data_IF_019153963640
#
_entry.id   IF_019153963640
#
_cell.length_a   1.000
_cell.length_b   1.000
_cell.length_c   1.000
_cell.angle_alpha   90.00
_cell.angle_beta   90.00
_cell.angle_gamma   90.00
#
_symmetry.space_group_name_H-M   'P 1'
#
loop_
_entity.id
_entity.type
_entity.pdbx_description
1 polymer ?
#
# COMPACT_ATOMS: atom_id res chain seq x y z
N UNK A 1 10.01 27.97 -6.35
CA UNK A 1 8.64 27.16 -4.98
C UNK A 1 9.04 26.08 -4.89
N UNK A 2 9.76 25.28 -3.46
CA UNK A 2 10.18 23.80 -3.73
C UNK A 2 8.84 23.53 -2.43
N UNK A 3 8.14 22.66 -3.12
CA UNK A 3 7.10 22.01 -2.14
C UNK A 3 7.20 20.68 -1.57
N UNK A 4 8.34 20.80 -0.76
CA UNK A 4 8.63 20.53 0.54
C UNK A 4 8.13 20.08 1.91
N UNK A 5 7.01 19.35 2.40
CA UNK A 5 6.42 19.65 3.63
C UNK A 5 7.06 18.30 4.85
N UNK A 6 8.19 19.14 5.36
CA UNK A 6 8.50 18.18 6.47
C UNK A 6 7.68 18.16 7.72
N UNK A 7 6.67 17.03 7.79
CA UNK A 7 6.14 16.60 8.88
C UNK A 7 6.99 16.29 9.89
N UNK A 8 7.13 17.48 11.32
CA UNK A 8 7.31 17.16 12.07
C UNK A 8 6.12 16.22 12.94
N UNK A 9 6.97 15.09 14.06
CA UNK A 9 6.19 14.30 14.61
C UNK A 9 6.07 15.16 15.89
N UNK A 10 5.00 15.75 16.43
CA UNK A 10 4.42 16.54 17.71
C UNK A 10 5.23 15.90 18.90
N UNK A 11 5.87 16.44 19.70
CA UNK A 11 6.37 16.13 21.27
C UNK A 11 4.97 15.54 21.88
N UNK A 12 5.38 13.93 21.89
CA UNK A 12 4.12 13.24 22.75
C UNK A 12 4.29 14.00 24.33
N UNK A 13 3.40 14.72 24.91
CA UNK A 13 3.42 15.21 25.94
C UNK A 13 2.53 13.67 26.78
N UNK A 14 3.54 13.46 27.77
CA UNK A 14 3.39 12.25 28.46
C UNK A 14 2.01 12.47 29.38
N UNK A 15 0.67 11.19 28.76
CA UNK A 15 -0.37 11.26 29.49
C UNK A 15 -0.33 11.43 31.00
N UNK A 16 -0.56 12.06 31.73
CA UNK A 16 -1.16 12.02 33.25
C UNK A 16 -1.80 10.11 33.49
N UNK A 17 -1.27 10.15 34.54
CA UNK A 17 -0.91 8.86 34.63
C UNK A 17 -2.40 8.26 34.81
N UNK A 18 -2.43 6.85 34.53
CA UNK A 18 -4.02 5.80 34.72
C UNK A 18 -4.63 5.50 33.62
N UNK A 19 -4.29 5.75 32.49
CA UNK A 19 -4.97 4.96 31.08
C UNK A 19 -4.15 3.89 30.47
N UNK A 20 -2.99 4.22 30.65
CA UNK A 20 -1.78 3.17 29.86
C UNK A 20 -1.89 1.74 30.64
N UNK A 21 -2.94 1.54 31.72
CA UNK A 21 -2.94 0.49 32.20
C UNK A 21 -4.68 -0.60 31.23
N UNK A 22 -5.08 0.49 30.43
CA UNK A 22 -6.13 -0.63 29.91
C UNK A 22 -6.12 -1.37 28.31
N UNK A 23 -5.11 -0.24 27.67
CA UNK A 23 -4.21 -0.77 26.18
C UNK A 23 -2.65 -1.11 26.56
N UNK A 24 -2.43 -2.20 26.72
CA UNK A 24 -1.01 -2.23 26.85
C UNK A 24 -0.40 -2.14 25.61
N UNK A 25 0.15 -1.33 24.59
CA UNK A 25 0.03 -0.79 23.35
C UNK A 25 1.66 -1.71 23.73
N UNK A 26 2.08 -2.72 22.58
CA UNK A 26 3.18 -3.16 22.44
C UNK A 26 4.59 -2.73 22.36
N UNK A 27 5.46 -2.92 22.67
CA UNK A 27 6.81 -2.29 22.29
C UNK A 27 7.37 -1.69 21.42
N UNK A 28 7.71 -0.64 21.34
CA UNK A 28 8.59 0.05 19.53
C UNK A 28 9.59 -0.59 20.04
N UNK A 29 9.83 -1.45 18.53
CA UNK A 29 10.46 -2.54 17.80
C UNK A 29 11.42 -2.01 16.99
N UNK A 30 11.47 -1.02 17.06
CA UNK A 30 12.35 -0.53 15.53
C UNK A 30 11.38 1.38 14.80
N UNK A 31 12.14 1.69 13.82
CA UNK A 31 11.43 2.63 13.22
C UNK A 31 11.49 2.23 11.53
N UNK A 32 10.56 2.35 10.50
CA UNK A 32 10.99 2.52 9.16
C UNK A 32 10.49 3.89 8.69
N UNK A 33 11.72 4.15 7.48
CA UNK A 33 11.38 5.66 7.21
C UNK A 33 10.81 5.31 5.56
N UNK A 34 9.70 5.76 5.45
CA UNK A 34 8.97 6.08 3.84
C UNK A 34 9.08 7.17 3.27
N UNK A 35 9.19 7.01 2.06
CA UNK A 35 8.81 8.00 1.13
C UNK A 35 7.96 8.07 -0.05
N UNK A 36 7.17 8.77 -0.34
CA UNK A 36 6.25 9.07 -1.76
C UNK A 36 6.67 10.10 -2.78
N UNK A 37 6.68 9.74 -3.80
CA UNK A 37 6.83 10.87 -4.85
C UNK A 37 5.69 10.89 -6.16
N UNK A 38 5.05 11.66 -6.41
CA UNK A 38 4.60 11.55 -7.31
C UNK A 38 5.95 12.56 -8.80
N UNK A 39 5.65 11.65 -10.24
CA UNK A 39 6.47 12.38 -11.07
C UNK A 39 6.15 12.31 -12.38
N UNK A 40 6.40 12.94 -13.13
CA UNK A 40 5.59 13.12 -14.52
C UNK A 40 5.98 12.18 -15.42
N UNK A 41 6.48 11.26 -15.29
CA UNK A 41 7.09 10.47 -16.09
C UNK A 41 7.48 9.25 -15.10
N UNK A 42 7.38 7.62 -15.82
CA UNK A 42 8.05 6.49 -15.63
C UNK A 42 9.69 6.71 -15.57
N UNK A 43 10.10 6.09 -14.56
CA UNK A 43 11.58 5.81 -14.09
C UNK A 43 12.03 4.92 -15.51
N UNK A 44 11.60 4.38 -16.15
CA UNK A 44 11.85 3.28 -17.58
C UNK A 44 10.63 3.73 -18.24
N UNK A 45 10.56 4.70 -19.44
CA UNK A 45 9.81 4.20 -20.64
C UNK A 45 9.11 2.81 -20.71
N UNK A 46 8.02 3.26 -21.16
CA UNK A 46 6.79 1.29 -20.72
C UNK A 46 6.79 0.78 -19.90
N UNK A 47 7.43 1.11 -18.92
CA UNK A 47 7.00 0.25 -17.69
C UNK A 47 6.51 0.72 -16.88
N UNK A 48 4.69 0.23 -16.78
CA UNK A 48 4.19 1.28 -15.94
C UNK A 48 4.68 0.66 -14.39
N UNK A 49 4.82 -0.72 -13.83
CA UNK A 49 5.23 -0.90 -12.36
C UNK A 49 6.39 -1.58 -12.45
N UNK A 50 7.51 -0.73 -11.51
CA UNK A 50 8.68 -1.74 -11.43
C UNK A 50 9.54 -1.67 -9.87
N UNK A 51 10.07 -2.32 -9.17
CA UNK A 51 10.79 -2.33 -8.07
C UNK A 51 12.07 -2.28 -8.32
N UNK A 52 12.93 -1.23 -8.07
CA UNK A 52 14.02 -1.07 -7.83
C UNK A 52 14.55 -0.92 -5.93
N UNK A 53 16.12 -1.82 -5.82
CA UNK A 53 16.75 -2.13 -4.71
C UNK A 53 17.66 -1.78 -4.56
N UNK A 54 18.00 -0.62 -4.09
CA UNK A 54 19.19 -0.13 -3.41
C UNK A 54 19.89 -0.61 -2.03
N UNK A 55 20.89 -2.13 -2.62
CA UNK A 55 21.49 -2.55 -1.23
C UNK A 55 21.80 -1.47 -0.43
N UNK A 56 22.77 -2.23 1.07
CA UNK A 56 23.33 -1.44 1.84
C UNK A 56 24.60 -0.74 1.43
N UNK A 57 24.75 0.56 1.13
CA UNK A 57 26.56 1.12 0.93
C UNK A 57 26.29 1.33 -0.56
N UNK A 58 25.16 1.21 -1.42
CA UNK A 58 25.10 1.63 -3.34
C UNK A 58 24.78 3.01 -3.23
N UNK A 59 23.68 3.85 -2.36
CA UNK A 59 23.76 5.00 -2.55
C UNK A 59 24.29 5.96 -2.06
N UNK A 60 24.93 5.35 -0.65
CA UNK A 60 25.61 6.43 0.06
C UNK A 60 26.86 5.56 0.75
N UNK A 61 28.23 5.84 1.65
CA UNK A 61 29.12 4.83 2.20
C UNK A 61 28.30 4.56 3.85
N UNK A 62 27.78 5.43 4.51
CA UNK A 62 26.50 5.10 5.28
C UNK A 62 25.50 4.58 5.77
N UNK A 63 24.96 3.79 4.29
CA UNK A 63 23.49 3.51 3.84
C UNK A 63 23.80 2.03 4.67
N UNK A 64 23.49 2.32 5.67
CA UNK A 64 22.80 0.82 6.72
C UNK A 64 21.78 -0.14 6.46
N UNK A 65 20.81 0.30 5.33
CA UNK A 65 19.62 -0.38 5.36
C UNK A 65 19.46 -0.64 3.51
N UNK A 66 19.30 -1.64 3.25
CA UNK A 66 18.25 -1.56 1.59
C UNK A 66 17.31 -0.45 1.30
N UNK A 67 17.45 0.22 0.55
CA UNK A 67 16.19 0.74 -0.03
C UNK A 67 15.66 0.22 -0.84
N UNK A 68 13.98 0.25 -0.82
CA UNK A 68 13.06 -0.57 -2.14
C UNK A 68 12.22 0.63 -2.86
N UNK A 69 12.18 0.71 -4.09
CA UNK A 69 11.77 1.91 -4.32
C UNK A 69 10.78 1.40 -5.61
N UNK A 70 9.16 1.34 -5.14
CA UNK A 70 8.12 0.53 -5.44
C UNK A 70 7.43 1.94 -6.88
N UNK A 71 7.27 1.37 -7.95
CA UNK A 71 6.98 2.68 -9.13
C UNK A 71 5.45 1.93 -9.50
N UNK A 72 4.56 2.73 -9.35
CA UNK A 72 2.90 2.59 -9.82
C UNK A 72 3.03 3.56 -10.69
N UNK A 73 2.89 3.39 -12.11
CA UNK A 73 2.00 3.41 -13.09
C UNK A 73 0.69 3.85 -13.31
N UNK A 74 -0.18 4.67 -14.28
CA UNK A 74 -1.39 4.80 -13.97
C UNK A 74 -1.79 3.61 -14.68
N UNK A 75 -1.55 2.59 -15.20
CA UNK A 75 -2.09 0.91 -15.94
C UNK A 75 -2.94 0.46 -14.80
N UNK A 76 -2.40 0.42 -13.44
CA UNK A 76 -3.26 0.20 -11.90
C UNK A 76 -4.35 0.94 -12.23
N UNK A 77 -5.64 -0.35 -12.35
CA UNK A 77 -6.93 0.12 -12.65
C UNK A 77 -7.45 1.37 -11.72
N UNK A 78 -8.60 2.17 -12.29
CA UNK A 78 -9.63 2.66 -12.01
C UNK A 78 -8.88 4.70 -12.03
N UNK A 79 -8.29 4.83 -13.11
CA UNK A 79 -8.07 6.33 -13.32
C UNK A 79 -9.61 7.15 -13.68
N UNK A 80 -11.05 6.68 -13.82
CA UNK A 80 -11.87 6.81 -13.64
C UNK A 80 -12.64 6.94 -12.27
N UNK A 81 -12.66 5.94 -11.75
CA UNK A 81 -12.78 5.54 -10.20
C UNK A 81 -11.93 6.89 -9.00
N UNK A 82 -10.92 7.27 -9.22
CA UNK A 82 -10.36 8.16 -8.58
C UNK A 82 -10.45 9.36 -9.12
N UNK A 83 -10.78 9.78 -10.19
CA UNK A 83 -11.22 11.18 -10.80
C UNK A 83 -12.55 11.28 -9.79
N UNK A 84 -13.46 10.36 -10.07
CA UNK A 84 -14.59 10.27 -9.36
C UNK A 84 -14.42 10.70 -7.75
N UNK A 85 -13.49 9.93 -7.08
CA UNK A 85 -13.58 9.93 -5.93
C UNK A 85 -12.75 11.50 -5.61
N UNK A 86 -11.78 12.18 -6.44
CA UNK A 86 -11.36 13.36 -6.28
C UNK A 86 -12.12 14.48 -6.36
N UNK A 87 -13.30 14.62 -7.11
CA UNK A 87 -14.52 15.37 -7.80
C UNK A 87 -14.82 15.64 -6.56
N UNK A 88 -15.43 14.29 -5.68
CA UNK A 88 -16.42 14.05 -4.47
C UNK A 88 -15.81 14.54 -3.46
N UNK A 89 -14.82 14.56 -3.11
CA UNK A 89 -13.67 14.94 -2.36
C UNK A 89 -13.03 16.72 -2.20
N UNK A 90 -12.94 16.91 -3.49
CA UNK A 90 -12.37 18.55 -3.58
C UNK A 90 -13.10 18.81 -4.80
N UNK A 91 -14.10 20.18 -4.84
CA UNK A 91 -14.51 20.79 -5.77
C UNK A 91 -13.34 21.97 -6.23
N UNK A 92 -12.93 21.23 -7.20
CA UNK A 92 -11.82 21.72 -8.44
C UNK A 92 -12.63 23.28 -8.74
N UNK A 93 -12.80 24.32 -8.19
CA UNK A 93 -13.17 25.42 -9.33
C UNK A 93 -12.22 25.25 -10.84
N UNK A 94 -12.20 24.48 -11.72
CA UNK A 94 -12.30 24.08 -13.24
C UNK A 94 -13.02 25.84 -13.16
N UNK A 95 -11.93 27.00 -13.75
CA UNK A 95 -12.01 27.89 -14.61
C UNK A 95 -12.13 27.82 -15.63
N UNK A 96 -13.73 28.03 -16.45
CA UNK A 96 -13.46 27.86 -17.89
C UNK A 96 -13.44 28.89 -18.71
N UNK A 97 -12.16 28.74 -19.30
CA UNK A 97 -12.06 29.26 -20.17
C UNK A 97 -11.70 28.24 -21.59
N UNK A 98 -12.52 28.81 -22.25
CA UNK A 98 -12.78 27.80 -23.37
C UNK A 98 -11.93 29.21 -24.39
N UNK A 99 -11.20 28.86 -25.14
CA UNK A 99 -10.55 28.69 -26.15
C UNK A 99 -10.18 27.94 -26.93
N UNK A 100 -10.90 27.80 -28.18
CA UNK A 100 -11.05 26.73 -29.55
C UNK A 100 -9.22 26.19 -30.29
N UNK A 101 -9.37 24.86 -30.56
CA UNK A 101 -8.84 24.54 -31.89
C UNK A 101 -6.96 24.68 -31.88
N UNK A 102 -6.38 23.60 -32.26
CA UNK A 102 -6.08 23.36 -33.25
C UNK A 102 -5.66 21.58 -33.15
N UNK A 103 -5.99 20.63 -34.08
CA UNK A 103 -5.80 19.83 -34.41
C UNK A 103 -4.36 19.70 -34.75
N UNK A 104 -3.42 18.59 -34.72
CA UNK A 104 -2.56 18.32 -35.32
C UNK A 104 -1.79 16.93 -35.42
N UNK A 105 -2.54 15.92 -35.73
CA UNK A 105 -1.80 14.57 -36.20
C UNK A 105 -0.38 14.60 -36.39
N UNK A 106 0.52 13.92 -36.03
CA UNK A 106 1.52 13.64 -36.85
C UNK A 106 1.88 12.69 -36.06
N UNK A 107 2.17 11.62 -37.15
CA UNK A 107 2.78 10.33 -36.93
C UNK A 107 4.21 10.95 -37.48
N UNK A 108 4.80 9.26 -36.57
CA UNK A 108 6.32 8.92 -37.10
C UNK A 108 7.47 9.53 -37.56
N UNK A 109 8.09 9.72 -36.84
CA UNK A 109 9.72 9.60 -37.58
C UNK A 109 10.68 8.98 -36.40
N UNK A 110 11.20 8.16 -36.72
CA UNK A 110 12.58 7.48 -35.86
C UNK A 110 13.61 8.19 -36.06
N UNK A 111 14.06 8.63 -34.25
CA UNK A 111 15.23 8.84 -34.33
C UNK A 111 15.95 8.84 -33.08
N UNK A 112 16.83 7.55 -32.74
CA UNK A 112 17.78 7.40 -31.57
C UNK A 112 17.99 8.82 -31.11
N UNK A 113 17.76 8.98 -29.60
CA UNK A 113 18.50 9.06 -28.52
C UNK A 113 17.86 8.62 -27.50
N UNK A 114 18.21 7.46 -26.89
CA UNK A 114 18.11 6.83 -25.98
C UNK A 114 18.63 8.01 -24.45
N UNK A 115 18.73 8.62 -24.66
CA UNK A 115 19.08 9.60 -23.33
C UNK A 115 17.76 9.49 -21.93
N UNK A 116 18.37 8.20 -21.31
CA UNK A 116 17.33 8.12 -20.12
C UNK A 116 17.13 9.53 -19.48
N UNK A 117 16.19 9.92 -19.70
CA UNK A 117 15.81 10.87 -19.01
C UNK A 117 15.03 10.64 -17.71
N UNK A 118 16.25 11.07 -16.68
CA UNK A 118 15.39 10.70 -15.25
C UNK A 118 14.22 11.65 -15.25
N UNK A 119 13.00 10.74 -14.27
CA UNK A 119 11.59 11.57 -14.29
C UNK A 119 11.64 12.98 -13.68
N UNK A 120 10.89 13.65 -13.86
CA UNK A 120 10.64 14.92 -13.18
C UNK A 120 10.10 15.04 -12.00
N UNK A 121 10.34 15.47 -10.63
CA UNK A 121 9.62 15.14 -9.42
C UNK A 121 8.35 15.74 -9.23
N UNK A 122 7.15 15.95 -9.28
CA UNK A 122 6.24 16.92 -9.30
C UNK A 122 6.03 17.63 -7.83
N UNK A 123 6.00 16.27 -6.53
CA UNK A 123 5.44 16.53 -5.45
C UNK A 123 6.52 14.88 -4.84
N UNK A 124 7.07 15.40 -3.18
CA UNK A 124 7.17 14.22 -2.55
C UNK A 124 6.86 14.50 -1.12
N UNK A 125 7.01 13.71 0.23
CA UNK A 125 7.15 13.66 1.10
C UNK A 125 7.17 12.23 1.74
N UNK A 126 8.25 12.53 2.71
CA UNK A 126 8.88 11.75 3.70
C UNK A 126 8.52 11.61 5.15
N UNK A 127 8.07 10.70 5.77
CA UNK A 127 7.56 9.83 7.12
C UNK A 127 8.14 9.11 7.77
N UNK A 128 8.48 8.97 8.44
CA UNK A 128 9.04 7.73 9.79
C UNK A 128 8.11 7.35 10.79
N UNK A 129 8.00 5.87 10.19
CA UNK A 129 6.96 5.12 11.36
C UNK A 129 7.68 4.22 12.15
N UNK A 130 7.17 4.18 13.64
CA UNK A 130 7.49 3.72 14.73
C UNK A 130 6.90 1.95 14.55
N UNK A 131 7.83 1.11 14.08
CA UNK A 131 7.44 -0.43 14.42
C UNK A 131 6.60 -1.08 15.89
N UNK A 132 5.18 -1.12 15.94
CA UNK A 132 5.01 -1.19 17.42
C UNK A 132 4.58 -2.78 17.23
N UNK A 133 4.93 -3.52 17.94
CA UNK A 133 4.50 -4.97 18.61
C UNK A 133 3.03 -5.14 18.55
N UNK A 134 2.27 -6.54 17.92
CA UNK A 134 1.08 -6.38 18.52
C UNK A 134 1.37 -7.04 19.90
N UNK A 135 0.30 -7.06 20.16
CA UNK A 135 -0.03 -7.34 21.94
C UNK A 135 -1.41 -8.43 21.88
N UNK A 136 -1.41 -8.74 22.93
CA UNK A 136 -2.92 -9.93 23.18
C UNK A 136 -3.15 -10.02 24.66
N UNK A 137 -3.74 -8.83 25.04
CA UNK A 137 -4.63 -9.17 25.99
C UNK A 137 -6.18 -9.31 26.23
N UNK A 138 -6.85 -8.50 27.27
CA UNK A 138 -8.05 -8.37 27.24
C UNK A 138 -8.26 -7.58 25.94
N UNK A 139 -8.12 -6.89 25.70
CA UNK A 139 -8.05 -6.27 23.84
C UNK A 139 -6.62 -6.52 23.36
N UNK A 140 -7.16 -7.04 21.75
CA UNK A 140 -5.75 -7.50 20.84
C UNK A 140 -5.59 -6.32 20.08
N UNK A 141 -4.37 -6.12 20.04
CA UNK A 141 -3.44 -4.79 19.22
C UNK A 141 -3.02 -5.60 18.12
N UNK A 142 -3.03 -5.20 16.73
CA UNK A 142 -1.88 -5.75 15.65
C UNK A 142 -0.98 -5.31 15.66
N UNK A 143 0.36 -5.62 14.95
CA UNK A 143 1.53 -4.93 15.13
C UNK A 143 1.33 -3.58 13.39
N UNK A 144 2.06 -2.72 13.43
CA UNK A 144 2.23 -2.00 12.41
C UNK A 144 2.87 -2.72 11.23
N UNK A 145 2.41 -1.92 10.03
CA UNK A 145 3.26 -2.56 8.69
C UNK A 145 4.54 -2.36 8.90
N UNK A 146 5.63 -3.57 8.74
CA UNK A 146 7.13 -3.76 8.98
C UNK A 146 8.08 -3.09 7.95
N UNK A 147 7.22 -2.67 6.56
CA UNK A 147 7.97 -1.74 5.57
C UNK A 147 8.80 -2.77 4.73
N UNK A 148 8.18 -4.28 4.67
CA UNK A 148 8.44 -5.34 3.81
C UNK A 148 7.68 -5.38 2.44
N UNK A 149 8.14 -5.61 1.51
CA UNK A 149 7.55 -6.18 0.54
C UNK A 149 6.60 -7.10 0.33
N UNK A 150 6.64 -8.15 1.37
CA UNK A 150 5.98 -9.33 1.44
C UNK A 150 5.38 -8.94 3.14
N UNK A 151 3.56 -10.19 2.74
CA UNK A 151 3.56 -9.78 4.05
C UNK A 151 3.22 -11.01 4.81
N UNK A 152 4.39 -11.60 4.87
CA UNK A 152 5.01 -13.08 5.55
C UNK A 152 4.13 -13.14 7.24
N UNK A 153 4.99 -11.57 7.54
CA UNK A 153 5.29 -11.37 8.76
C UNK A 153 3.80 -10.99 9.40
N UNK A 154 3.11 -10.61 8.33
CA UNK A 154 1.72 -9.65 8.76
C UNK A 154 0.39 -11.20 9.14
N UNK A 155 0.47 -11.82 7.78
CA UNK A 155 0.20 -13.43 7.65
C UNK A 155 0.56 -14.26 8.96
N UNK A 156 1.71 -14.64 9.12
CA UNK A 156 2.08 -15.08 10.70
C UNK A 156 1.59 -14.76 11.94
N UNK A 157 1.51 -13.47 11.99
CA UNK A 157 0.93 -12.42 13.25
C UNK A 157 -0.23 -13.04 13.35
N UNK A 158 -1.40 -12.78 12.58
CA UNK A 158 -2.47 -13.20 11.92
C UNK A 158 -2.83 -14.54 12.45
N UNK A 159 -2.18 -15.62 11.87
CA UNK A 159 -1.98 -17.17 12.18
C UNK A 159 -2.36 -17.23 13.79
N UNK A 160 -1.03 -16.94 14.42
CA UNK A 160 -1.29 -17.14 15.64
C UNK A 160 -2.27 -16.26 16.56
N UNK A 161 -2.79 -15.34 16.30
CA UNK A 161 -4.02 -14.71 16.68
C UNK A 161 -5.14 -15.58 16.62
N UNK A 162 -5.60 -16.08 15.30
CA UNK A 162 -6.49 -16.82 15.39
C UNK A 162 -6.49 -18.50 15.96
N UNK A 163 -5.26 -19.18 16.31
CA UNK A 163 -4.60 -20.05 16.95
C UNK A 163 -4.84 -20.28 18.33
N UNK A 164 -5.06 -18.82 18.80
CA UNK A 164 -5.39 -18.23 20.14
C UNK A 164 -6.77 -18.14 20.88
N UNK A 165 -7.72 -18.00 19.14
CA UNK A 165 -9.26 -17.51 19.27
C UNK A 165 -9.65 -19.06 19.44
N UNK A 166 -8.94 -20.65 18.74
CA UNK A 166 -9.56 -21.83 18.98
C UNK A 166 -10.36 -21.52 17.79
N UNK A 167 -10.36 -20.58 16.76
CA UNK A 167 -10.97 -20.31 15.23
C UNK A 167 -9.87 -21.00 14.41
N UNK A 168 -10.94 -21.75 13.42
CA UNK A 168 -10.02 -21.84 11.71
C UNK A 168 -9.67 -20.57 10.79
N UNK A 169 -8.57 -20.54 10.65
CA UNK A 169 -7.93 -20.02 9.41
C UNK A 169 -8.51 -19.98 8.09
N UNK A 170 -9.19 -19.03 7.74
CA UNK A 170 -9.32 -18.99 6.61
C UNK A 170 -10.17 -20.55 6.18
N UNK A 171 -11.50 -21.03 6.99
CA UNK A 171 -12.39 -22.02 6.26
C UNK A 171 -12.76 -22.32 4.91
N UNK A 172 -12.71 -23.32 4.49
CA UNK A 172 -13.09 -23.12 2.94
C UNK A 172 -14.64 -23.36 2.97
N UNK A 173 -15.43 -22.16 2.11
CA UNK A 173 -16.54 -22.10 1.90
C UNK A 173 -17.17 -23.25 0.86
N UNK A 174 -18.08 -24.17 1.71
CA UNK A 174 -18.44 -25.31 1.13
C UNK A 174 -19.85 -24.42 0.12
N UNK A 175 -19.61 -24.38 -0.76
CA UNK A 175 -20.92 -23.67 -1.80
C UNK A 175 -21.81 -25.08 -1.95
N UNK A 176 -22.22 -25.52 -1.60
CA UNK A 176 -23.70 -26.23 -1.65
C UNK A 176 -24.70 -25.62 -2.12
N UNK A 177 -24.75 -25.25 -3.73
CA UNK A 177 -25.62 -24.93 -4.42
C UNK A 177 -26.89 -26.00 -3.97
N UNK A 178 -27.71 -25.27 -3.32
CA UNK A 178 -29.17 -26.74 -2.88
C UNK A 178 -29.56 -27.45 -3.97
N UNK A 179 -28.86 -27.18 -5.23
CA UNK A 179 -29.24 -28.11 -6.29
C UNK A 179 -28.56 -29.45 -6.58
N UNK A 180 -27.76 -30.03 -6.06
CA UNK A 180 -27.30 -31.30 -5.34
C UNK A 180 -27.54 -32.35 -4.81
N UNK A 181 -28.84 -31.68 -4.06
CA UNK A 181 -29.66 -33.08 -3.25
C UNK A 181 -30.58 -33.82 -4.50
N UNK A 182 -30.27 -34.23 -5.16
CA UNK A 182 -31.06 -35.06 -6.35
C UNK A 182 -30.41 -36.40 -6.54
N UNK A 183 -30.74 -37.06 -5.60
CA UNK A 183 -30.58 -38.97 -6.59
C UNK A 183 -30.01 -39.66 -5.42
N UNK A 184 -30.04 -39.96 -4.17
CA UNK A 184 -30.48 -41.55 -3.98
C UNK A 184 -30.95 -42.19 -3.17
N UNK A 185 -32.15 -41.97 -2.98
CA UNK A 185 -33.25 -43.55 -2.38
C UNK A 185 -33.74 -44.25 -3.18
N UNK A 186 -32.66 -45.45 -3.51
CA UNK A 186 -33.30 -46.48 -4.11
C UNK A 186 -33.09 -47.09 -3.18
N UNK A 187 -34.16 -47.95 -3.00
CA UNK A 187 -34.61 -49.41 -2.07
C UNK A 187 -33.37 -50.55 -1.75
N UNK A 188 -33.18 -50.71 -0.29
CA UNK A 188 -33.15 -52.23 -0.24
C UNK A 188 -33.85 -52.64 1.11
N UNK A 189 -34.99 -52.78 1.29
CA UNK A 189 -35.48 -53.71 2.27
C UNK A 189 -36.20 -55.34 1.90
N UNK A 190 -34.94 -55.69 2.35
CA UNK A 190 -35.39 -57.45 2.65
C UNK A 190 -36.56 -57.78 3.50
N UNK A 191 -37.58 -58.61 3.22
CA UNK A 191 -38.24 -59.27 4.04
C UNK A 191 -38.89 -60.43 3.27
#
# INVERSE_FOLDING_TARGET
MDPSITITPSPVNSPSEDISNVFKVGGVSGKVAHGICITKSSLKPNISSCLVIYPPRSLYPDQATSIWVLQLGSNIAEKKSLHAAMDSLFSVHTLDTADSSSTDQADSAEAKDSTEVKPTLLWSALYIQDLIEGSMGPVVTTPTPDGNLNYNDLIGSTLKLFQKLDDEFFPETINTDPSDKLDDDGDLLES
#
